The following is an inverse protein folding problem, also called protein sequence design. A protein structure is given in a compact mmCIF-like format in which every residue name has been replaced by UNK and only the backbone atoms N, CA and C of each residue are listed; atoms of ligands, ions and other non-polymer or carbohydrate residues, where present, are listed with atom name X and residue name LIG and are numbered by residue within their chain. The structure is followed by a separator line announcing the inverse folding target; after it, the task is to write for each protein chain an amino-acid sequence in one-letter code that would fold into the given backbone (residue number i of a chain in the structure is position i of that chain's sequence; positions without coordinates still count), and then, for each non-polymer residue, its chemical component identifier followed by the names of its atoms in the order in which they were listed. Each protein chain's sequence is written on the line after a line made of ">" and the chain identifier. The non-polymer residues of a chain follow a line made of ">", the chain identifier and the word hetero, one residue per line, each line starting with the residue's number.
data_IF_683836288639
#
_entry.id   IF_683836288639
#
_cell.length_a   1.000
_cell.length_b   1.000
_cell.length_c   1.000
_cell.angle_alpha   90.00
_cell.angle_beta   90.00
_cell.angle_gamma   90.00
#
_symmetry.space_group_name_H-M   'P 1'
#
loop_
_entity.id
_entity.type
_entity.pdbx_description
1 polymer ?
#
# COMPACT_ATOMS: atom_id res chain seq x y z
N UNK A 1 -18.30 -4.76 -21.64
CA UNK A 1 -16.72 -4.38 -21.90
C UNK A 1 -16.40 -4.13 -20.47
N UNK A 2 -14.85 -4.78 -20.09
CA UNK A 2 -14.25 -4.46 -18.91
C UNK A 2 -14.15 -3.10 -18.35
N UNK A 3 -14.47 -3.25 -17.20
CA UNK A 3 -13.73 -1.70 -16.23
C UNK A 3 -12.58 -1.45 -16.31
N UNK A 4 -11.77 -0.48 -16.99
CA UNK A 4 -10.46 -0.09 -17.03
C UNK A 4 -10.16 0.24 -15.61
N UNK A 5 -8.84 -0.33 -15.11
CA UNK A 5 -8.63 -0.22 -13.81
C UNK A 5 -6.66 0.22 -14.16
N UNK A 6 -6.52 1.77 -13.67
CA UNK A 6 -4.99 1.98 -13.81
C UNK A 6 -4.73 2.19 -12.71
N UNK A 7 -3.77 0.87 -11.61
CA UNK A 7 -2.67 1.36 -10.87
C UNK A 7 -1.20 1.92 -11.42
N UNK A 8 -0.83 2.64 -10.14
CA UNK A 8 0.17 3.55 -10.66
C UNK A 8 1.17 3.46 -9.50
N UNK A 9 2.09 2.54 -9.16
CA UNK A 9 2.75 2.93 -8.01
C UNK A 9 4.34 3.85 -8.33
N UNK A 10 4.53 4.44 -7.05
CA UNK A 10 5.70 5.35 -7.10
C UNK A 10 6.53 5.23 -5.94
N UNK A 11 7.97 5.25 -5.95
CA UNK A 11 8.54 5.47 -4.78
C UNK A 11 9.76 6.59 -5.07
N UNK A 12 9.22 7.31 -4.06
CA UNK A 12 9.46 8.69 -3.73
C UNK A 12 10.79 9.19 -2.58
N UNK A 13 11.56 9.78 -2.22
CA UNK A 13 12.50 10.25 -1.50
C UNK A 13 13.65 9.63 -1.91
N UNK A 14 15.01 10.02 -1.08
CA UNK A 14 16.22 9.19 -1.06
C UNK A 14 16.91 8.82 -0.29
N UNK A 15 17.89 7.56 -0.09
CA UNK A 15 18.39 7.05 1.14
C UNK A 15 17.46 5.62 1.42
N UNK A 16 17.55 5.22 2.89
CA UNK A 16 16.85 4.16 3.21
C UNK A 16 15.42 4.49 3.68
N UNK A 17 15.00 5.22 3.92
CA UNK A 17 13.81 5.72 3.96
C UNK A 17 12.87 5.83 2.52
N UNK A 18 12.04 5.76 2.08
CA UNK A 18 11.25 6.10 1.37
C UNK A 18 9.79 5.94 1.60
N UNK A 19 9.21 6.65 -0.04
CA UNK A 19 7.37 6.60 0.54
C UNK A 19 7.31 5.57 -0.61
N UNK A 20 6.42 4.91 -0.56
CA UNK A 20 5.40 4.13 -1.57
C UNK A 20 4.43 4.97 -1.60
N UNK A 21 3.82 5.42 -2.71
CA UNK A 21 2.56 6.12 -3.42
C UNK A 21 2.07 5.20 -4.17
N UNK A 22 0.80 5.00 -3.89
CA UNK A 22 0.30 4.26 -4.55
C UNK A 22 -1.58 4.83 -5.24
N UNK A 23 -1.43 5.08 -6.59
CA UNK A 23 -2.94 5.66 -7.16
C UNK A 23 -3.26 4.61 -7.95
N UNK A 24 -4.58 4.52 -7.43
CA UNK A 24 -5.39 3.81 -8.61
C UNK A 24 -7.05 4.72 -9.33
N UNK A 25 -6.62 4.62 -10.20
CA UNK A 25 -8.15 5.34 -11.04
C UNK A 25 -9.16 4.11 -11.62
N UNK A 26 -10.21 4.13 -11.21
CA UNK A 26 -11.30 3.35 -11.68
C UNK A 26 -11.83 4.35 -12.90
N UNK A 27 -12.19 3.32 -14.05
CA UNK A 27 -13.04 3.89 -15.45
C UNK A 27 -14.64 3.96 -15.01
N UNK A 28 -15.32 4.57 -15.92
CA UNK A 28 -16.41 5.22 -16.19
C UNK A 28 -17.41 4.11 -15.91
N UNK A 29 -17.49 2.95 -15.78
CA UNK A 29 -17.95 2.00 -15.78
C UNK A 29 -18.60 1.64 -14.17
N UNK A 30 -18.30 2.20 -13.08
CA UNK A 30 -18.09 1.97 -11.67
C UNK A 30 -19.44 3.22 -11.09
N UNK A 31 -20.07 2.97 -11.37
CA UNK A 31 -21.74 4.11 -10.47
C UNK A 31 -21.11 4.46 -8.97
N UNK A 32 -21.14 5.73 -8.50
CA UNK A 32 -21.58 6.39 -6.90
C UNK A 32 -20.39 5.85 -6.26
N UNK A 33 -19.00 5.40 -7.03
CA UNK A 33 -17.52 5.35 -6.17
C UNK A 33 -17.12 6.43 -5.28
N UNK A 34 -17.89 8.07 -5.20
CA UNK A 34 -17.92 8.62 -3.95
C UNK A 34 -18.97 8.15 -2.73
N UNK A 35 -19.47 6.76 -2.51
CA UNK A 35 -20.08 6.18 -1.80
C UNK A 35 -18.69 5.04 -1.22
N UNK A 36 -17.94 4.69 -2.21
CA UNK A 36 -17.06 3.50 -1.52
C UNK A 36 -15.64 3.70 -1.01
N UNK A 37 -15.06 2.53 -0.13
CA UNK A 37 -13.73 3.07 0.24
C UNK A 37 -13.35 1.89 -0.34
N UNK A 38 -11.87 2.48 -0.15
CA UNK A 38 -11.19 1.85 -1.15
C UNK A 38 -9.81 0.88 -0.19
N UNK A 39 -9.91 -0.12 0.48
CA UNK A 39 -8.34 -0.96 0.98
C UNK A 39 -7.63 -1.24 -0.33
N UNK A 40 -6.29 -0.87 0.33
CA UNK A 40 -5.30 -1.46 -0.51
C UNK A 40 -4.57 -2.69 0.33
N UNK A 41 -4.26 -3.64 0.03
CA UNK A 41 -3.19 -4.50 0.86
C UNK A 41 -1.85 -4.95 0.29
N UNK A 42 -1.00 -4.26 0.35
CA UNK A 42 0.31 -4.32 0.10
C UNK A 42 1.18 -5.27 0.73
N UNK A 43 1.86 -6.11 0.11
CA UNK A 43 2.82 -6.75 0.66
C UNK A 43 4.24 -6.18 0.46
N UNK A 44 4.77 -6.11 1.82
CA UNK A 44 6.06 -5.57 1.85
C UNK A 44 7.40 -6.86 1.86
N UNK A 45 8.05 -6.53 0.86
CA UNK A 45 8.94 -7.81 1.10
C UNK A 45 9.94 -7.86 1.63
N UNK A 46 10.57 -9.32 2.30
CA UNK A 46 11.66 -8.93 3.30
C UNK A 46 12.89 -7.94 3.58
N UNK A 47 13.51 -7.40 2.03
CA UNK A 47 14.17 -6.39 2.31
C UNK A 47 13.55 -4.65 2.80
N UNK A 48 12.15 -4.91 2.65
CA UNK A 48 11.65 -3.54 3.08
C UNK A 48 11.08 -3.67 4.63
N UNK A 49 10.62 -2.58 5.48
CA UNK A 49 10.05 -2.89 6.92
C UNK A 49 8.95 -1.09 6.50
N UNK A 50 7.69 -1.26 7.34
CA UNK A 50 6.96 -0.44 8.08
C UNK A 50 7.38 -0.49 9.41
N UNK A 51 7.72 0.97 9.80
CA UNK A 51 7.78 1.27 10.89
C UNK A 51 6.45 1.57 11.58
N UNK A 52 5.70 0.64 12.49
CA UNK A 52 4.57 0.48 13.71
C UNK A 52 4.57 2.35 14.11
N UNK A 53 5.75 3.06 14.64
CA UNK A 53 5.61 4.23 15.46
C UNK A 53 5.32 5.46 14.12
N UNK A 54 5.69 5.03 13.28
CA UNK A 54 5.60 6.01 12.44
C UNK A 54 4.43 5.93 11.74
N UNK A 55 3.74 4.99 11.63
CA UNK A 55 2.20 4.77 10.91
C UNK A 55 1.20 5.20 12.52
N UNK A 56 1.76 5.02 13.40
CA UNK A 56 0.91 5.36 14.72
C UNK A 56 0.85 6.93 14.58
N UNK A 57 2.02 7.56 14.38
CA UNK A 57 2.16 9.10 14.12
C UNK A 57 1.44 9.41 12.75
N UNK A 58 1.33 9.01 11.93
CA UNK A 58 0.61 9.63 11.07
C UNK A 58 -0.73 9.38 11.16
N UNK A 59 -1.08 7.75 11.63
CA UNK A 59 -2.51 7.77 11.94
C UNK A 59 -2.91 9.33 12.68
N UNK A 60 -2.54 9.30 13.63
CA UNK A 60 -2.62 10.61 14.71
C UNK A 60 -2.55 12.27 13.87
N UNK A 61 -2.01 12.38 12.96
CA UNK A 61 -1.80 13.06 11.91
C UNK A 61 -3.13 13.49 11.13
N UNK A 62 -4.18 11.98 10.97
CA UNK A 62 -4.91 12.14 9.73
C UNK A 62 -3.73 12.07 8.22
N UNK A 63 -3.01 11.72 8.41
CA UNK A 63 -2.22 11.26 6.98
C UNK A 63 -2.07 10.01 6.02
N UNK A 64 -2.53 8.99 7.28
CA UNK A 64 -2.10 8.23 6.68
C UNK A 64 -3.13 7.24 7.56
N UNK A 65 -4.12 5.96 6.95
CA UNK A 65 -4.90 5.05 7.70
C UNK A 65 -4.25 3.70 7.11
N UNK A 66 -3.55 3.15 7.90
CA UNK A 66 -2.73 1.82 7.25
C UNK A 66 -2.50 0.67 8.96
N UNK A 67 -2.56 -0.36 8.69
CA UNK A 67 -2.40 -1.48 10.16
C UNK A 67 -1.86 -2.78 9.61
N UNK A 68 -0.80 -2.37 9.96
CA UNK A 68 0.27 -3.77 9.82
C UNK A 68 -0.31 -5.30 10.42
N UNK A 69 -0.38 -6.10 9.17
CA UNK A 69 -1.16 -7.39 9.74
C UNK A 69 -0.71 -8.48 10.64
N UNK A 70 0.77 -8.01 11.00
CA UNK A 70 1.58 -8.96 11.75
C UNK A 70 1.91 -8.37 13.59
N UNK A 71 1.67 -9.25 14.25
CA UNK A 71 1.99 -8.11 15.31
C UNK A 71 3.09 -8.68 16.08
N UNK A 72 3.98 -9.30 15.51
CA UNK A 72 5.35 -9.73 16.44
C UNK A 72 6.42 -9.29 15.27
N UNK A 73 6.65 -7.87 15.38
CA UNK A 73 7.90 -7.49 14.09
C UNK A 73 8.82 -6.88 14.80
N UNK A 74 9.85 -7.45 14.15
CA UNK A 74 11.29 -6.57 14.49
C UNK A 74 11.72 -6.00 13.38
N UNK A 75 11.65 -4.54 14.00
CA UNK A 75 12.06 -3.55 12.77
C UNK A 75 13.83 -3.35 13.03
N UNK A 76 14.87 -4.12 13.90
CA UNK A 76 15.90 -4.59 13.34
C UNK A 76 16.67 -5.59 12.91
N UNK A 77 15.65 -6.56 12.60
CA UNK A 77 16.09 -7.60 12.13
C UNK A 77 16.73 -7.34 10.39
N UNK A 78 17.93 -8.09 10.19
CA UNK A 78 18.06 -7.98 8.50
C UNK A 78 17.11 -8.76 7.37
N UNK A 79 17.42 -8.42 6.36
CA UNK A 79 16.61 -8.66 4.78
C UNK A 79 16.49 -10.70 5.52
N UNK A 80 17.56 -11.03 5.68
CA UNK A 80 18.07 -12.26 5.50
C UNK A 80 17.17 -13.16 6.88
N UNK A 81 16.76 -12.50 7.81
CA UNK A 81 15.85 -13.23 8.69
C UNK A 81 14.38 -12.79 8.79
N UNK A 82 14.55 -11.64 7.74
CA UNK A 82 13.11 -11.40 7.76
C UNK A 82 11.91 -11.99 7.16
N UNK A 83 10.46 -11.94 7.17
CA UNK A 83 9.43 -12.64 5.79
C UNK A 83 8.61 -11.15 5.20
N UNK A 84 8.66 -11.48 4.04
CA UNK A 84 7.03 -10.70 3.64
C UNK A 84 6.06 -10.12 4.87
N UNK A 85 5.79 -9.02 4.41
CA UNK A 85 4.61 -8.64 5.44
C UNK A 85 3.27 -7.91 5.01
N UNK A 86 2.05 -8.08 5.59
CA UNK A 86 0.94 -7.62 5.05
C UNK A 86 0.26 -6.17 5.96
N UNK A 87 0.45 -5.12 4.77
CA UNK A 87 -0.04 -4.25 5.57
C UNK A 87 -1.57 -3.61 4.41
N UNK A 88 -2.14 -3.30 5.34
CA UNK A 88 -3.42 -3.14 5.09
C UNK A 88 -3.82 -1.00 4.95
N UNK A 89 -4.39 -0.55 3.46
CA UNK A 89 -3.73 0.74 4.01
C UNK A 89 -5.30 1.31 3.27
N UNK A 90 -6.29 1.71 3.73
CA UNK A 90 -7.27 2.80 3.55
C UNK A 90 -7.07 4.02 2.84
N UNK A 91 -7.03 3.70 1.38
CA UNK A 91 -7.08 4.89 0.21
C UNK A 91 -8.08 6.09 0.60
N UNK A 92 -7.22 7.37 0.18
CA UNK A 92 -8.21 8.45 0.31
C UNK A 92 -8.95 8.78 -1.17
N UNK A 93 -9.80 9.39 -1.48
CA UNK A 93 -10.07 10.28 -2.84
C UNK A 93 -9.48 10.98 -3.18
N UNK A 94 -8.63 11.32 -4.22
CA UNK A 94 -8.18 12.20 -4.60
C UNK A 94 -8.82 13.40 -4.62
N UNK A 95 -8.57 14.40 -4.16
CA UNK A 95 -9.38 15.91 -4.19
C UNK A 95 -9.66 16.37 -5.84
N UNK A 96 -8.10 16.27 -6.18
CA UNK A 96 -7.65 16.67 -7.83
C UNK A 96 -8.02 15.93 -9.05
N UNK A 97 -9.21 14.54 -8.55
CA UNK A 97 -8.96 13.80 -9.98
C UNK A 97 -10.54 12.69 -9.81
N UNK A 98 -11.57 12.83 -10.11
CA UNK A 98 -12.87 11.92 -10.23
C UNK A 98 -12.28 10.56 -10.06
N UNK A 99 -12.85 9.44 -9.34
CA UNK A 99 -12.63 8.36 -9.73
C UNK A 99 -11.14 7.99 -9.30
N UNK A 100 -10.60 8.92 -8.28
CA UNK A 100 -9.48 8.67 -8.10
C UNK A 100 -9.20 8.25 -6.56
N UNK A 101 -8.13 7.51 -6.25
CA UNK A 101 -8.07 6.65 -4.89
C UNK A 101 -6.41 7.08 -4.62
N UNK A 102 -6.07 7.63 -3.58
CA UNK A 102 -4.37 7.67 -3.37
C UNK A 102 -4.08 7.12 -1.91
N UNK A 103 -2.60 6.07 -1.27
CA UNK A 103 -2.42 5.42 -0.78
C UNK A 103 -1.08 6.08 -0.37
N UNK A 104 -0.62 6.24 0.69
CA UNK A 104 0.46 6.65 1.48
C UNK A 104 1.02 5.73 2.15
N UNK A 105 2.44 5.11 2.07
CA UNK A 105 3.28 4.30 3.22
C UNK A 105 4.68 4.31 3.37
N UNK A 106 4.93 5.05 4.31
CA UNK A 106 6.46 4.65 4.89
C UNK A 106 6.95 3.84 4.43
N UNK A 107 7.90 3.23 4.18
CA UNK A 107 8.93 2.08 3.80
C UNK A 107 10.55 2.18 4.04
N UNK A 108 10.99 1.18 4.77
CA UNK A 108 12.31 1.67 5.04
C UNK A 108 13.51 0.57 4.75
N UNK A 109 14.09 0.16 4.46
CA UNK A 109 15.64 -0.83 3.87
C UNK A 109 15.83 -1.10 4.95
N UNK A 110 15.81 -2.41 4.80
CA UNK A 110 16.32 -3.46 5.93
C UNK A 110 17.88 -3.65 5.41
N UNK A 111 18.52 -4.04 6.83
CA UNK A 111 19.94 -4.35 6.09
C UNK A 111 20.20 -6.16 5.46
N UNK A 112 21.07 -5.38 4.62
CA UNK A 112 21.70 -6.92 3.65
C UNK A 112 22.40 -7.43 4.00
N UNK A 113 22.61 -8.89 3.58
CA UNK A 113 23.73 -9.55 4.25
C UNK A 113 24.99 -8.88 3.35
N UNK A 114 26.39 -8.91 4.18
CA UNK A 114 27.84 -8.31 4.08
C UNK A 114 27.82 -9.62 3.12
N UNK A 115 28.50 -8.60 2.16
CA UNK A 115 28.91 -9.72 0.73
C UNK A 115 30.47 -9.08 0.33
N UNK A 116 31.44 -10.19 -0.21
CA UNK A 116 33.14 -9.80 0.12
C UNK A 116 33.15 -9.06 -1.47
N UNK A 117 32.17 -8.56 -2.39
CA UNK A 117 31.55 -7.88 -3.47
C UNK A 117 30.89 -6.50 -3.41
N UNK A 118 31.51 -5.81 -4.14
CA UNK A 118 30.80 -4.51 -4.38
C UNK A 118 29.51 -4.79 -5.04
N UNK A 119 28.32 -4.43 -4.80
CA UNK A 119 27.11 -4.69 -5.65
C UNK A 119 26.17 -3.69 -5.13
N UNK A 120 24.74 -3.93 -6.19
CA UNK A 120 23.44 -3.50 -5.37
C UNK A 120 22.87 -4.29 -5.85
N UNK A 121 21.66 -4.45 -5.04
CA UNK A 121 20.52 -5.45 -4.48
C UNK A 121 19.30 -4.40 -5.42
N UNK A 122 18.19 -5.24 -5.66
CA UNK A 122 17.12 -5.08 -5.53
C UNK A 122 16.19 -4.96 -4.94
N UNK A 123 15.17 -4.67 -4.13
CA UNK A 123 14.04 -5.15 -3.91
C UNK A 123 12.42 -4.48 -4.63
N UNK A 124 11.99 -5.99 -5.25
CA UNK A 124 10.72 -5.64 -5.66
C UNK A 124 9.73 -5.46 -5.13
N UNK A 125 8.85 -4.09 -5.64
CA UNK A 125 7.51 -4.54 -4.56
C UNK A 125 6.11 -4.91 -5.90
N UNK A 126 5.71 -5.67 -5.37
CA UNK A 126 4.75 -5.89 -6.13
C UNK A 126 3.19 -5.45 -5.99
N UNK A 127 2.65 -4.96 -7.06
CA UNK A 127 0.95 -4.95 -7.12
C UNK A 127 0.40 -5.31 -5.51
N UNK A 128 -0.28 -4.32 -5.09
CA UNK A 128 -1.21 -4.40 -4.23
C UNK A 128 -2.69 -5.29 -4.62
N UNK A 129 -3.43 -5.93 -3.75
CA UNK A 129 -4.40 -6.83 -3.78
C UNK A 129 -5.65 -5.03 -3.31
N UNK A 130 -6.88 -5.27 -4.21
CA UNK A 130 -7.24 -3.80 -4.27
C UNK A 130 -8.50 -4.61 -3.34
N UNK A 131 -9.66 -4.04 -2.82
CA UNK A 131 -10.16 -4.54 -2.26
C UNK A 131 -11.56 -2.88 -1.85
N UNK A 132 -12.14 -3.31 -2.91
CA UNK A 132 -13.34 -2.25 -2.67
C UNK A 132 -14.70 -2.28 -2.23
N UNK A 133 -15.15 -1.67 -1.31
CA UNK A 133 -16.56 -1.90 -0.35
C UNK A 133 -17.59 -0.24 -1.10
N UNK A 134 -18.83 -0.21 -1.39
CA UNK A 134 -19.53 0.39 -1.56
C UNK A 134 -20.84 0.06 -0.47
N UNK A 135 -21.47 1.65 0.03
CA UNK A 135 -22.01 1.49 0.47
C UNK A 135 -23.82 1.83 -0.47
N UNK A 136 -24.48 0.80 -1.13
CA UNK A 136 -25.70 0.98 -2.03
C UNK A 136 -26.43 0.99 -0.40
N UNK A 137 -27.23 1.99 -0.53
CA UNK A 137 -27.90 2.38 0.29
C UNK A 137 -29.20 1.38 0.66
N UNK A 138 -29.56 0.60 0.25
CA UNK A 138 -30.38 -0.67 0.36
C UNK A 138 -29.62 -2.15 -0.04
N UNK A 139 -28.65 -2.32 1.34
CA UNK A 139 -28.52 -3.95 1.89
C UNK A 139 -27.87 -4.62 0.77
N UNK A 140 -27.09 -4.33 -0.57
CA UNK A 140 -26.36 -4.98 -1.45
C UNK A 140 -24.51 -4.70 -0.83
N UNK A 141 -23.96 -5.30 -0.64
CA UNK A 141 -22.68 -5.16 -0.45
C UNK A 141 -22.05 -5.96 -1.45
N UNK A 142 -21.24 -5.36 -2.54
CA UNK A 142 -19.99 -5.91 -3.45
C UNK A 142 -18.85 -5.81 -2.63
N UNK A 143 -18.06 -6.89 -2.67
CA UNK A 143 -16.77 -6.73 -2.53
C UNK A 143 -16.47 -6.99 -4.06
N UNK A 144 -15.09 -6.15 -4.09
CA UNK A 144 -14.35 -6.67 -5.60
C UNK A 144 -13.42 -6.70 -5.22
N UNK A 145 -12.44 -7.93 -5.66
CA UNK A 145 -11.35 -8.25 -5.49
C UNK A 145 -10.82 -8.08 -7.10
N UNK A 146 -9.72 -6.86 -6.99
CA UNK A 146 -9.20 -6.38 -7.78
C UNK A 146 -7.88 -7.45 -8.44
N UNK A 147 -8.48 -8.48 -8.80
CA UNK A 147 -7.42 -9.49 -9.50
C UNK A 147 -6.86 -9.11 -11.48
N UNK A 148 -5.68 -9.24 -11.23
CA UNK A 148 -4.80 -8.86 -12.97
C UNK A 148 -5.38 -9.81 -13.95
#
# INVERSE_FOLDING_TARGET
>A
TCSEIILRQEVLKDGFHRDLLIKVKFGESIEDLQTCRLLIKQYIPAGLFVDPYELASLRERNITEAVMVSENFNIEAPNYLSKETEVLIYARQDSQCIDCFQAFLPVHYRYHRPHSKDGETFVIVNNPDLLMYCDQGEGYKSFLRVEE
#
